data_IF_849243973529
#
_entry.id   IF_849243973529
#
_cell.length_a   1.000
_cell.length_b   1.000
_cell.length_c   1.000
_cell.angle_alpha   90.00
_cell.angle_beta   90.00
_cell.angle_gamma   90.00
#
_symmetry.space_group_name_H-M   'P 1'
#
loop_
_entity.id
_entity.type
_entity.pdbx_description
1 polymer ?
#
# COMPACT_ATOMS: atom_id res chain seq x y z
N UNK A 1 -21.53 -1.97 -9.58
CA UNK A 1 -22.10 -0.73 -10.47
C UNK A 1 -21.08 0.03 -10.66
N UNK A 2 -20.12 1.03 -10.01
CA UNK A 2 -19.42 1.84 -10.62
C UNK A 2 -18.57 1.17 -11.62
N UNK A 3 -17.70 -0.24 -11.52
CA UNK A 3 -16.94 -0.91 -12.48
C UNK A 3 -17.85 -1.15 -13.95
N UNK A 4 -18.93 -0.77 -14.15
CA UNK A 4 -19.56 -0.60 -15.21
C UNK A 4 -19.74 1.16 -15.62
N UNK A 5 -19.71 1.85 -14.85
CA UNK A 5 -19.94 3.04 -14.85
C UNK A 5 -18.56 4.20 -15.54
N UNK A 6 -17.45 3.15 -14.99
CA UNK A 6 -16.16 3.38 -15.23
C UNK A 6 -15.54 3.46 -16.77
N UNK A 7 -16.13 2.93 -17.96
CA UNK A 7 -15.78 2.80 -18.96
C UNK A 7 -16.87 4.18 -19.80
N UNK A 8 -17.90 4.44 -18.80
CA UNK A 8 -18.20 6.24 -19.22
C UNK A 8 -17.45 7.56 -18.66
N UNK A 9 -16.39 6.96 -17.92
CA UNK A 9 -15.95 8.15 -17.26
C UNK A 9 -14.54 8.11 -18.07
N UNK A 10 -14.55 7.24 -19.13
CA UNK A 10 -13.17 7.06 -19.86
C UNK A 10 -12.77 8.47 -20.23
N UNK A 11 -13.84 9.45 -20.43
CA UNK A 11 -13.78 10.37 -21.07
C UNK A 11 -12.99 11.51 -20.45
N UNK A 12 -12.83 11.24 -18.53
CA UNK A 12 -12.20 12.05 -17.82
C UNK A 12 -10.85 11.52 -17.43
N UNK A 13 -10.93 9.76 -17.97
CA UNK A 13 -9.61 9.85 -17.58
C UNK A 13 -8.47 9.44 -18.47
N UNK A 14 -7.78 10.34 -19.00
CA UNK A 14 -7.33 11.30 -19.88
C UNK A 14 -5.38 10.89 -19.18
N UNK A 15 -4.56 10.37 -19.84
CA UNK A 15 -3.45 10.04 -19.40
C UNK A 15 -3.14 11.60 -18.46
N UNK A 16 -3.63 12.35 -18.89
CA UNK A 16 -2.91 13.89 -18.18
C UNK A 16 -3.38 13.63 -17.04
N UNK A 17 -4.74 13.86 -16.36
CA UNK A 17 -5.61 13.23 -15.25
C UNK A 17 -5.05 12.24 -14.40
N UNK A 18 -4.63 10.96 -15.34
CA UNK A 18 -3.60 10.14 -14.43
C UNK A 18 -2.62 10.28 -13.88
N UNK A 19 -2.01 10.76 -14.73
CA UNK A 19 -0.65 11.64 -14.30
C UNK A 19 -0.71 12.56 -13.17
N UNK A 20 -1.82 13.61 -13.40
CA UNK A 20 -1.73 14.18 -11.77
C UNK A 20 -2.00 13.79 -10.99
N UNK A 21 -2.64 12.74 -10.92
CA UNK A 21 -3.58 12.03 -9.84
C UNK A 21 -2.38 11.38 -9.42
N UNK A 22 -1.45 10.66 -10.00
CA UNK A 22 -0.43 9.93 -9.85
C UNK A 22 1.00 10.67 -9.10
N UNK A 23 1.17 11.90 -9.61
CA UNK A 23 2.26 12.88 -9.11
C UNK A 23 1.43 13.45 -7.89
N UNK A 24 -0.01 13.77 -7.52
CA UNK A 24 -0.18 14.21 -6.58
C UNK A 24 -0.08 12.92 -4.91
N UNK A 25 -0.73 11.97 -5.34
CA UNK A 25 -0.51 10.90 -4.44
C UNK A 25 1.63 11.06 -4.01
N UNK A 26 2.71 10.86 -4.78
CA UNK A 26 3.55 11.05 -4.94
C UNK A 26 3.93 12.29 -3.91
N UNK A 27 3.36 13.26 -4.16
CA UNK A 27 3.60 14.31 -3.70
C UNK A 27 3.42 14.20 -1.52
N UNK A 28 2.09 13.56 -1.45
CA UNK A 28 1.11 13.70 -0.80
C UNK A 28 1.89 12.35 0.33
N UNK A 29 2.57 11.29 -0.16
CA UNK A 29 3.41 10.49 0.49
C UNK A 29 4.81 11.10 0.89
N UNK A 30 5.20 12.05 -0.15
CA UNK A 30 6.69 12.35 0.62
C UNK A 30 6.21 13.01 2.12
N UNK A 31 5.29 13.80 2.17
CA UNK A 31 4.97 14.66 3.63
C UNK A 31 4.83 13.37 4.63
N UNK A 32 4.22 11.94 4.03
CA UNK A 32 4.19 10.83 5.24
C UNK A 32 5.31 10.41 5.57
N UNK A 33 6.49 9.93 4.43
CA UNK A 33 7.31 9.18 4.75
C UNK A 33 8.51 10.54 5.38
N UNK A 34 8.58 11.67 5.09
CA UNK A 34 9.13 12.56 5.66
C UNK A 34 8.85 12.67 7.68
N UNK A 35 7.85 12.76 7.57
CA UNK A 35 6.89 12.29 9.62
C UNK A 35 7.51 11.25 9.90
N UNK A 36 7.62 9.42 9.17
CA UNK A 36 7.81 8.72 9.54
C UNK A 36 9.51 8.74 9.72
N UNK A 37 10.04 9.29 9.10
CA UNK A 37 11.65 9.52 8.72
C UNK A 37 11.98 10.11 10.61
N UNK A 38 11.25 10.97 10.66
CA UNK A 38 11.28 11.68 11.65
C UNK A 38 10.95 11.87 13.21
N UNK A 39 9.95 10.15 13.22
CA UNK A 39 10.18 9.31 14.01
C UNK A 39 8.42 9.08 14.70
N UNK A 40 7.93 9.32 13.11
CA UNK A 40 6.16 9.28 12.91
C UNK A 40 5.49 10.21 13.73
N UNK A 41 4.25 10.55 13.55
CA UNK A 41 3.14 11.55 13.94
C UNK A 41 3.15 11.17 15.38
N UNK A 42 3.11 12.45 16.58
CA UNK A 42 2.71 12.15 17.37
C UNK A 42 3.94 11.48 18.49
N UNK A 43 5.00 11.52 18.06
CA UNK A 43 6.26 11.02 18.89
C UNK A 43 7.17 12.05 19.49
N UNK A 44 6.50 11.92 21.06
CA UNK A 44 7.52 12.71 21.93
C UNK A 44 9.19 13.41 21.01
N UNK A 45 9.54 12.50 20.77
CA UNK A 45 11.22 12.49 20.53
C UNK A 45 11.12 12.68 18.62
N UNK A 46 9.84 13.41 17.87
CA UNK A 46 9.94 13.29 16.88
C UNK A 46 10.95 14.94 16.72
N UNK A 47 11.44 14.30 14.83
CA UNK A 47 12.94 15.28 14.69
C UNK A 47 13.95 15.11 15.30
N UNK A 48 14.31 14.23 15.92
CA UNK A 48 15.54 14.33 17.28
C UNK A 48 16.60 13.64 16.24
N UNK A 49 17.56 13.76 16.69
CA UNK A 49 19.07 13.23 15.67
C UNK A 49 18.66 11.72 15.24
N UNK A 50 18.39 10.96 16.65
CA UNK A 50 18.62 9.84 16.55
C UNK A 50 17.82 9.02 15.58
N UNK A 51 16.49 9.79 15.49
CA UNK A 51 15.41 9.05 14.65
C UNK A 51 15.72 9.57 13.37
N UNK A 52 16.40 10.68 12.74
CA UNK A 52 16.79 11.67 11.38
C UNK A 52 18.02 10.28 11.03
N UNK A 53 18.65 10.10 11.78
CA UNK A 53 19.99 9.24 11.42
C UNK A 53 19.53 7.80 11.29
N UNK A 54 18.65 7.43 11.56
CA UNK A 54 18.29 5.76 11.57
C UNK A 54 17.39 6.32 10.14
N UNK A 55 16.56 6.47 10.55
CA UNK A 55 15.35 6.84 8.79
C UNK A 55 16.42 7.24 8.05
N UNK A 56 16.76 8.26 7.78
CA UNK A 56 18.25 8.93 7.06
C UNK A 56 18.84 7.42 6.37
N UNK A 57 19.76 6.54 7.38
CA UNK A 57 20.64 5.67 7.35
C UNK A 57 19.82 4.63 6.45
N UNK A 58 18.54 4.33 6.96
CA UNK A 58 17.73 3.02 6.42
C UNK A 58 17.61 3.79 4.73
N UNK A 59 17.13 5.00 4.43
CA UNK A 59 16.98 5.44 2.95
C UNK A 59 18.52 5.58 2.13
N UNK A 60 19.52 5.97 3.08
CA UNK A 60 20.50 5.70 2.46
C UNK A 60 20.92 4.22 1.76
N UNK A 61 20.90 3.15 2.86
CA UNK A 61 21.39 2.39 2.81
C UNK A 61 20.62 1.34 1.60
N UNK A 62 19.15 1.85 1.50
CA UNK A 62 18.50 1.41 0.15
C UNK A 62 18.79 1.84 -0.96
N UNK A 63 18.96 3.04 -1.35
CA UNK A 63 19.35 3.64 -2.05
C UNK A 63 20.84 3.07 -2.25
N UNK A 64 21.83 2.93 -1.75
CA UNK A 64 23.16 2.45 -2.13
C UNK A 64 22.95 1.12 -2.46
N UNK A 65 22.25 0.38 -2.10
CA UNK A 65 21.86 -1.25 -1.93
C UNK A 65 21.33 -1.40 -3.60
N UNK A 66 20.48 -0.38 -3.93
CA UNK A 66 19.55 -0.78 -5.69
C UNK A 66 20.69 0.38 -6.51
N UNK A 67 21.68 0.29 -5.90
CA UNK A 67 22.74 0.94 -7.47
C UNK A 67 23.42 -0.75 -7.66
N UNK A 68 23.97 -1.35 -6.81
CA UNK A 68 24.84 -3.24 -7.06
C UNK A 68 23.99 -3.37 -7.85
N UNK A 69 24.82 -3.97 -8.74
CA UNK A 69 24.82 -4.47 -10.22
C UNK A 69 24.78 -6.52 -10.29
N UNK A 70 23.67 -6.59 -9.16
CA UNK A 70 23.37 -7.52 -9.07
C UNK A 70 21.89 -7.87 -8.65
N UNK A 71 21.11 -8.50 -10.04
CA UNK A 71 19.62 -8.58 -10.03
C UNK A 71 18.97 -8.82 -8.44
N UNK A 72 19.42 -9.93 -7.68
CA UNK A 72 18.88 -10.31 -6.81
C UNK A 72 19.05 -9.29 -5.15
N UNK A 73 20.35 -8.61 -5.30
CA UNK A 73 20.22 -7.96 -4.42
C UNK A 73 19.80 -6.49 -4.65
N UNK A 74 19.95 -6.01 -5.57
CA UNK A 74 19.03 -4.64 -6.29
C UNK A 74 17.70 -4.51 -5.49
N UNK A 75 16.80 -6.09 -5.94
CA UNK A 75 15.09 -6.40 -5.47
C UNK A 75 15.19 -6.63 -4.36
N UNK A 76 16.05 -6.71 -3.78
CA UNK A 76 15.91 -6.77 -2.15
C UNK A 76 16.27 -5.88 -1.41
N UNK A 77 16.51 -4.71 -2.22
CA UNK A 77 17.39 -3.63 -1.55
C UNK A 77 16.32 -2.87 -0.68
N UNK A 78 15.22 -3.24 -0.49
CA UNK A 78 14.27 -2.68 0.40
C UNK A 78 13.91 -3.25 1.78
N UNK A 79 13.71 -4.79 1.46
CA UNK A 79 14.01 -5.49 2.54
C UNK A 79 15.10 -5.53 3.42
N UNK A 80 16.48 -5.45 2.60
CA UNK A 80 17.93 -5.33 3.10
C UNK A 80 17.65 -4.14 3.88
N UNK A 81 17.44 -3.13 3.47
CA UNK A 81 17.36 -1.36 4.30
C UNK A 81 16.17 -2.11 5.20
N UNK A 82 15.31 -2.56 5.14
CA UNK A 82 14.26 -2.79 6.75
C UNK A 82 15.52 -3.35 7.97
N UNK A 83 15.85 -4.61 6.69
CA UNK A 83 16.21 -5.54 8.43
C UNK A 83 17.29 -4.59 8.91
N UNK A 84 18.05 -3.89 8.74
CA UNK A 84 19.34 -3.17 8.73
C UNK A 84 18.89 -1.88 9.72
N UNK A 85 17.71 -1.42 9.24
CA UNK A 85 17.19 -0.37 9.79
C UNK A 85 16.23 -0.88 11.13
N UNK A 86 16.01 -2.52 11.84
CA UNK A 86 15.13 -2.93 12.48
C UNK A 86 16.43 -3.40 13.16
N UNK A 87 17.44 -3.62 13.27
CA UNK A 87 19.16 -4.04 13.60
C UNK A 87 19.39 -3.45 14.54
N UNK A 88 19.35 -1.75 13.51
CA UNK A 88 19.68 -0.63 14.12
C UNK A 88 18.83 -0.11 15.48
N UNK A 89 17.71 -0.26 15.19
CA UNK A 89 16.62 0.34 16.40
C UNK A 89 16.57 -0.75 17.14
N UNK A 90 16.89 -2.04 17.21
CA UNK A 90 17.01 -2.37 18.55
C UNK A 90 18.63 -2.37 19.16
N UNK A 91 19.31 -2.01 18.78
CA UNK A 91 20.66 -1.53 19.16
C UNK A 91 21.03 -0.32 19.85
N UNK A 92 20.14 0.45 19.31
CA UNK A 92 19.51 1.71 19.78
C UNK A 92 18.26 1.74 20.96
N UNK A 93 17.86 0.15 21.52
CA UNK A 93 17.00 0.23 22.31
C UNK A 93 15.78 1.24 21.87
N UNK A 94 15.31 1.18 20.84
CA UNK A 94 14.22 1.71 20.58
C UNK A 94 13.04 0.81 20.17
N UNK A 95 13.36 -0.49 20.54
CA UNK A 95 12.26 -1.28 19.85
C UNK A 95 11.44 -1.48 22.01
N UNK A 96 9.92 -1.96 21.99
CA UNK A 96 9.85 -2.10 23.03
C UNK A 96 9.36 -3.57 22.78
N UNK A 97 9.87 -4.47 23.05
CA UNK A 97 9.24 -6.02 23.21
C UNK A 97 7.98 -6.40 24.01
N UNK A 98 7.99 -5.57 24.78
CA UNK A 98 7.01 -5.99 25.76
C UNK A 98 5.75 -6.21 24.67
N UNK A 99 5.32 -5.43 23.97
CA UNK A 99 3.97 -5.44 23.51
C UNK A 99 3.55 -7.16 22.66
N UNK A 100 5.12 -7.57 22.73
CA UNK A 100 5.19 -8.50 21.38
C UNK A 100 4.84 -9.90 22.06
N UNK A 101 5.19 -9.09 23.67
CA UNK A 101 5.05 -10.94 24.66
C UNK A 101 3.41 -10.53 25.15
N UNK A 102 2.92 -9.51 24.92
CA UNK A 102 1.21 -9.29 25.61
C UNK A 102 0.12 -9.61 24.43
N UNK A 103 1.16 -10.05 23.13
CA UNK A 103 -0.15 -9.89 22.15
C UNK A 103 -0.36 -11.85 21.94
N UNK A 104 -1.36 -11.87 21.88
CA UNK A 104 -1.72 -13.69 21.15
C UNK A 104 -1.21 -13.65 20.43
N UNK A 105 -0.29 -15.21 20.20
CA UNK A 105 0.44 -16.01 18.99
C UNK A 105 -0.43 -16.50 17.98
N UNK A 106 -2.16 -16.54 18.35
CA UNK A 106 -2.92 -16.73 17.29
C UNK A 106 -4.07 -15.96 17.57
N UNK A 107 -4.35 -15.23 16.54
CA UNK A 107 -5.71 -14.62 16.72
C UNK A 107 -6.93 -14.72 15.19
N UNK A 108 -7.77 -15.17 15.57
CA UNK A 108 -9.14 -15.42 14.22
C UNK A 108 -9.81 -13.94 14.30
N UNK A 109 -9.70 -13.68 13.44
CA UNK A 109 -11.01 -12.51 12.90
C UNK A 109 -12.06 -12.91 13.41
N UNK A 110 -12.96 -11.98 14.07
CA UNK A 110 -14.61 -12.18 13.90
C UNK A 110 -15.59 -11.99 12.78
N UNK A 111 -15.58 -12.17 12.38
CA UNK A 111 -16.51 -11.34 11.46
C UNK A 111 -17.74 -10.73 12.61
N UNK A 112 -18.21 -9.42 11.83
CA UNK A 112 -19.51 -8.73 12.45
C UNK A 112 -18.95 -8.58 13.79
N UNK A 113 -18.01 -8.53 14.28
CA UNK A 113 -17.85 -8.28 16.10
C UNK A 113 -18.61 -7.26 16.26
N UNK A 114 -18.68 -6.15 15.99
CA UNK A 114 -19.43 -4.93 16.24
C UNK A 114 -20.93 -4.94 15.95
N UNK A 115 -21.30 -5.77 15.09
CA UNK A 115 -22.63 -5.96 14.62
C UNK A 115 -22.91 -5.37 13.65
N UNK A 116 -24.07 -5.52 13.20
CA UNK A 116 -24.54 -4.71 11.11
C UNK A 116 -25.70 -3.58 11.70
N UNK A 117 -25.30 -2.42 11.23
CA UNK A 117 -26.12 -0.81 11.30
C UNK A 117 -26.28 -0.47 9.76
N UNK A 118 -26.89 0.60 9.56
CA UNK A 118 -26.94 1.67 8.33
C UNK A 118 -27.40 3.00 9.09
N UNK A 119 -26.11 3.67 8.33
CA UNK A 119 -26.52 5.16 9.33
C UNK A 119 -26.44 6.00 7.62
N UNK A 120 -27.46 6.97 7.65
CA UNK A 120 -26.88 7.78 6.17
C UNK A 120 -25.98 8.95 6.22
N UNK A 121 -25.80 9.36 7.53
CA UNK A 121 -24.56 10.37 7.95
C UNK A 121 -23.13 9.70 7.73
N UNK A 122 -23.08 8.28 8.25
CA UNK A 122 -21.35 7.79 7.69
C UNK A 122 -21.77 6.96 6.09
N UNK A 123 -23.24 6.67 5.58
CA UNK A 123 -23.05 6.08 4.24
C UNK A 123 -22.42 6.90 3.17
N UNK A 124 -23.16 8.79 3.65
CA UNK A 124 -22.68 9.36 2.31
C UNK A 124 -21.40 9.56 2.34
N UNK A 125 -20.70 10.19 3.08
CA UNK A 125 -19.16 10.30 3.06
C UNK A 125 -18.66 8.74 2.10
N UNK A 126 -18.79 7.93 2.93
CA UNK A 126 -18.07 6.76 2.44
C UNK A 126 -18.29 6.42 0.76
N UNK A 127 -19.50 6.86 0.35
CA UNK A 127 -20.23 6.39 -0.72
C UNK A 127 -19.24 7.35 -1.60
N UNK A 128 -18.79 8.98 -1.27
CA UNK A 128 -18.36 10.10 -1.88
C UNK A 128 -16.72 9.15 -2.30
N UNK A 129 -16.37 8.60 -0.84
CA UNK A 129 -15.07 7.79 -0.42
C UNK A 129 -14.57 7.18 -1.69
N UNK A 130 -15.78 6.31 -2.27
CA UNK A 130 -15.73 5.05 -3.09
C UNK A 130 -15.74 5.85 -4.73
N UNK A 131 -15.93 6.75 -4.80
CA UNK A 131 -16.30 7.32 -6.01
C UNK A 131 -14.56 7.74 -6.32
N UNK A 132 -14.33 8.07 -5.26
CA UNK A 132 -12.52 8.90 -5.59
C UNK A 132 -11.50 7.55 -5.50
N UNK A 133 -11.64 6.30 -5.07
CA UNK A 133 -11.01 5.54 -4.29
C UNK A 133 -10.72 4.63 -5.70
N UNK A 134 -12.31 4.44 -6.42
CA UNK A 134 -12.28 4.26 -7.61
C UNK A 134 -11.69 4.47 -9.08
N UNK A 135 -11.03 5.91 -9.00
CA UNK A 135 -10.76 6.83 -10.05
C UNK A 135 -9.27 6.69 -9.65
N UNK A 136 -8.80 6.47 -8.10
CA UNK A 136 -7.29 5.85 -8.41
C UNK A 136 -6.65 4.47 -8.64
N UNK A 137 -7.75 4.14 -8.12
CA UNK A 137 -7.63 2.43 -8.50
C UNK A 137 -7.74 2.68 -10.32
N UNK A 138 -8.64 3.25 -10.87
CA UNK A 138 -7.96 2.85 -12.27
C UNK A 138 -6.75 3.67 -12.48
N UNK A 139 -5.97 4.63 -11.99
CA UNK A 139 -4.95 5.26 -12.20
C UNK A 139 -4.03 4.15 -12.06
N UNK A 140 -3.73 3.50 -10.71
CA UNK A 140 -3.08 2.88 -10.45
C UNK A 140 -2.82 1.68 -11.27
N UNK A 141 -3.77 0.90 -11.98
CA UNK A 141 -4.25 0.07 -13.12
C UNK A 141 -3.48 0.14 -14.39
N UNK A 142 -3.70 1.49 -14.47
CA UNK A 142 -2.95 2.16 -15.66
C UNK A 142 -1.85 2.41 -15.30
N UNK A 143 -1.07 2.68 -14.53
CA UNK A 143 0.25 3.32 -14.27
C UNK A 143 0.91 1.70 -14.29
N UNK A 144 0.37 0.52 -13.43
CA UNK A 144 0.68 -0.40 -13.24
C UNK A 144 0.99 -1.32 -14.45
N UNK A 145 0.18 -1.43 -15.66
CA UNK A 145 0.34 -1.68 -16.67
C UNK A 145 1.11 -1.40 -17.73
N UNK A 146 1.45 -0.06 -17.75
CA UNK A 146 2.39 0.64 -18.08
C UNK A 146 3.65 0.29 -17.79
N UNK A 147 4.65 0.42 -16.60
CA UNK A 147 5.66 -0.15 -16.01
C UNK A 147 5.68 -1.59 -15.92
N UNK A 148 4.98 -2.30 -16.77
CA UNK A 148 4.78 -3.65 -17.40
C UNK A 148 4.46 -3.63 -18.57
N UNK A 149 4.71 -3.18 -19.02
CA UNK A 149 4.65 -3.01 -20.86
C UNK A 149 3.36 -3.90 -21.21
N UNK A 150 2.58 -3.28 -20.83
CA UNK A 150 1.06 -3.67 -20.89
C UNK A 150 -0.50 -3.39 -21.72
N UNK A 151 -0.84 -3.38 -22.62
CA UNK A 151 -1.16 -2.36 -23.34
C UNK A 151 -2.41 -1.63 -22.01
N UNK A 152 -2.14 0.11 -22.68
CA UNK A 152 -3.27 0.71 -21.89
C UNK A 152 -4.47 1.28 -22.99
N UNK A 153 -4.70 0.11 -23.84
CA UNK A 153 -5.90 0.95 -24.79
C UNK A 153 -6.24 -0.95 -25.21
N UNK A 154 -8.08 0.12 -25.44
CA UNK A 154 -8.28 -1.46 -26.42
C UNK A 154 -9.13 -2.69 -25.35
N UNK A 155 -9.48 -3.50 -25.62
CA UNK A 155 -10.85 -4.54 -24.46
C UNK A 155 -10.21 -5.04 -23.82
N UNK A 156 -8.85 -5.40 -23.70
CA UNK A 156 -8.08 -5.99 -22.93
C UNK A 156 -7.69 -5.15 -21.41
N UNK A 157 -7.45 -3.98 -21.73
CA UNK A 157 -7.05 -2.75 -20.96
C UNK A 157 -8.69 -2.34 -20.42
N UNK A 158 -9.47 -2.33 -20.93
CA UNK A 158 -11.03 -2.13 -20.22
C UNK A 158 -11.46 -3.07 -19.62
N UNK A 159 -11.26 -4.33 -19.60
CA UNK A 159 -11.34 -5.39 -18.77
C UNK A 159 -10.73 -5.65 -17.78
N UNK A 160 -9.54 -4.86 -17.52
CA UNK A 160 -8.94 -4.93 -16.43
C UNK A 160 -8.90 -4.06 -15.92
N UNK A 161 -9.05 -2.59 -16.05
CA UNK A 161 -10.05 -1.62 -14.97
C UNK A 161 -11.02 -2.20 -14.61
N UNK A 162 -11.97 -2.69 -15.25
CA UNK A 162 -13.34 -3.36 -14.63
C UNK A 162 -13.05 -3.90 -13.53
N UNK A 163 -12.43 -5.07 -13.81
CA UNK A 163 -11.94 -6.44 -12.92
C UNK A 163 -11.24 -5.78 -11.54
N UNK A 164 -10.26 -4.64 -11.87
CA UNK A 164 -9.51 -4.37 -10.89
C UNK A 164 -10.70 -3.84 -10.45
N UNK A 165 -11.48 -2.33 -10.65
CA UNK A 165 -12.16 -2.19 -10.00
C UNK A 165 -13.20 -2.64 -8.91
N UNK A 166 -13.69 -3.60 -9.85
CA UNK A 166 -14.79 -4.73 -9.10
C UNK A 166 -14.14 -5.65 -8.06
N UNK A 167 -12.62 -6.01 -8.39
CA UNK A 167 -12.07 -6.61 -6.82
C UNK A 167 -11.61 -5.61 -5.83
N UNK A 168 -11.47 -4.43 -6.11
CA UNK A 168 -11.12 -3.14 -5.01
C UNK A 168 -12.45 -3.26 -3.70
N UNK A 169 -13.39 -3.54 -4.60
CA UNK A 169 -15.15 -2.71 -4.23
C UNK A 169 -15.19 -4.48 -3.25
N UNK A 170 -14.71 -5.59 -3.76
CA UNK A 170 -15.23 -6.79 -3.52
C UNK A 170 -14.09 -7.12 -2.46
N UNK A 171 -12.47 -6.54 -2.25
CA UNK A 171 -12.26 -6.38 -0.69
C UNK A 171 -12.46 -5.76 0.44
N UNK A 172 -13.00 -4.56 -0.16
CA UNK A 172 -13.54 -3.36 0.49
C UNK A 172 -15.17 -4.15 1.63
N UNK A 173 -15.59 -4.73 0.84
CA UNK A 173 -17.10 -5.42 1.21
C UNK A 173 -16.41 -6.53 2.24
N UNK A 174 -15.09 -7.38 1.99
CA UNK A 174 -14.84 -8.15 3.05
C UNK A 174 -13.90 -7.79 4.02
N UNK A 175 -12.96 -6.63 3.90
CA UNK A 175 -13.03 -5.77 5.02
C UNK A 175 -13.71 -5.29 5.94
N UNK A 176 -14.86 -4.56 5.37
CA UNK A 176 -16.28 -4.70 6.52
C UNK A 176 -16.66 -5.96 6.97
N UNK A 177 -16.58 -6.92 6.40
CA UNK A 177 -17.46 -8.29 7.10
C UNK A 177 -16.14 -8.60 8.58
N UNK A 178 -14.74 -8.12 8.01
CA UNK A 178 -14.16 -8.41 9.28
C UNK A 178 -13.58 -7.34 10.05
N UNK A 179 -14.68 -6.18 9.83
CA UNK A 179 -14.97 -4.90 11.18
C UNK A 179 -13.14 -3.80 10.78
N UNK A 180 -12.87 -3.79 9.37
CA UNK A 180 -11.93 -3.23 9.48
C UNK A 180 -12.19 -1.63 7.93
N UNK A 181 -11.24 -1.38 7.70
CA UNK A 181 -11.76 0.09 7.31
C UNK A 181 -11.87 -0.42 5.56
N UNK A 182 -12.77 -0.16 4.56
CA UNK A 182 -12.12 0.07 3.42
C UNK A 182 -10.95 0.29 2.83
N UNK A 183 -10.63 -0.74 2.02
CA UNK A 183 -8.86 -0.81 1.42
C UNK A 183 -9.62 -0.13 -0.19
N UNK A 184 -7.82 0.17 -0.40
CA UNK A 184 -7.82 0.56 -2.29
C UNK A 184 -6.50 -0.18 -2.47
N UNK A 185 -5.79 0.51 -3.79
CA UNK A 185 -5.09 -0.25 -4.34
C UNK A 185 -3.75 1.09 -3.66
N UNK A 186 -2.90 -0.08 -3.35
CA UNK A 186 -1.40 0.33 -2.90
C UNK A 186 -0.56 0.62 -4.00
N UNK A 187 -0.43 2.12 -4.45
CA UNK A 187 0.53 2.91 -5.53
C UNK A 187 1.25 3.00 -5.35
N UNK A 188 1.89 2.45 -4.16
CA UNK A 188 3.54 2.58 -3.79
C UNK A 188 4.46 1.53 -4.37
N UNK A 189 3.07 0.43 -4.78
CA UNK A 189 4.08 -1.20 -5.43
C UNK A 189 4.22 -0.77 -6.92
N UNK A 190 3.60 0.69 -7.56
CA UNK A 190 4.39 1.06 -8.75
C UNK A 190 5.76 0.77 -8.70
N UNK A 191 5.88 1.85 -7.32
CA UNK A 191 7.41 2.53 -7.54
C UNK A 191 8.48 0.87 -7.02
N UNK A 192 7.96 0.40 -6.02
CA UNK A 192 8.82 -1.40 -6.15
C UNK A 192 8.51 -2.33 -7.21
N UNK A 193 7.64 -1.93 -8.21
CA UNK A 193 7.82 -3.16 -9.48
C UNK A 193 8.50 -2.37 -10.43
N UNK A 194 8.77 -0.57 -10.26
CA UNK A 194 9.34 -0.47 -11.32
C UNK A 194 11.08 -0.53 -10.71
N UNK A 195 11.38 -0.49 -10.00
CA UNK A 195 12.91 -0.45 -9.09
C UNK A 195 13.65 -1.91 -9.57
N UNK A 196 12.58 -2.38 -9.14
CA UNK A 196 12.56 -4.23 -9.10
C UNK A 196 12.67 -4.66 -9.87
N UNK A 197 12.04 -4.77 -11.18
CA UNK A 197 11.55 -4.88 -12.56
C UNK A 197 10.70 -6.20 -12.40
N UNK A 198 10.36 -6.44 -10.95
CA UNK A 198 9.46 -7.61 -11.21
C UNK A 198 7.85 -7.23 -10.91
N UNK A 199 7.46 -7.57 -12.46
CA UNK A 199 5.99 -7.47 -12.95
C UNK A 199 5.05 -8.71 -12.54
N UNK A 200 5.56 -9.85 -12.26
CA UNK A 200 4.69 -10.88 -12.53
C UNK A 200 3.50 -10.85 -11.43
N UNK A 201 1.87 -11.27 -12.15
CA UNK A 201 0.92 -11.41 -11.19
C UNK A 201 1.21 -12.31 -9.69
N UNK A 202 2.03 -13.28 -10.12
CA UNK A 202 2.38 -14.65 -9.13
C UNK A 202 2.96 -13.63 -7.85
N UNK A 203 3.45 -13.00 -7.42
CA UNK A 203 4.11 -12.13 -6.57
C UNK A 203 2.87 -11.50 -5.85
N UNK A 204 1.45 -11.18 -6.35
CA UNK A 204 0.72 -10.61 -5.67
C UNK A 204 -0.08 -11.87 -4.71
N UNK A 205 0.07 -13.04 -5.43
CA UNK A 205 -0.60 -14.12 -4.45
C UNK A 205 0.11 -14.78 -3.01
N UNK A 206 1.48 -14.69 -3.25
CA UNK A 206 2.56 -14.93 -2.06
C UNK A 206 2.42 -13.75 -1.20
N UNK A 207 2.42 -12.45 -1.63
CA UNK A 207 2.04 -11.38 -1.00
C UNK A 207 0.53 -11.84 0.41
N UNK A 208 -0.58 -11.71 -0.47
CA UNK A 208 -1.61 -11.92 -0.04
C UNK A 208 -1.66 -13.07 1.09
N UNK A 209 -0.98 -13.99 0.20
CA UNK A 209 -0.80 -15.17 1.12
C UNK A 209 -0.29 -14.75 2.80
N UNK A 210 1.12 -14.26 2.41
CA UNK A 210 2.25 -13.81 3.85
C UNK A 210 1.07 -12.82 4.51
N UNK A 211 0.37 -11.95 3.96
CA UNK A 211 -0.45 -10.90 4.91
C UNK A 211 -1.42 -11.64 5.32
N UNK A 212 -1.86 -12.61 5.30
CA UNK A 212 -3.38 -13.03 5.75
C UNK A 212 -2.60 -14.16 6.76
N UNK A 213 -1.16 -14.74 6.86
CA UNK A 213 -0.39 -15.44 7.40
C UNK A 213 -0.41 -14.54 8.73
N UNK A 214 0.71 -13.00 8.43
CA UNK A 214 0.57 -12.28 9.33
C UNK A 214 -0.43 -11.95 10.37
N UNK A 215 -2.20 -11.85 9.61
CA UNK A 215 -2.64 -11.03 10.42
C UNK A 215 -3.86 -12.70 11.37
N UNK A 216 -3.15 -13.68 11.25
CA UNK A 216 -3.52 -14.71 12.21
C UNK A 216 -2.34 -14.82 13.41
N UNK A 217 -1.62 -14.22 13.14
CA UNK A 217 -0.50 -14.18 13.85
C UNK A 217 -0.02 -12.85 14.19
N UNK A 218 -0.37 -11.91 15.68
CA UNK A 218 -0.56 -10.85 15.67
C UNK A 218 1.42 -10.49 16.20
N UNK A 219 1.88 -11.86 16.78
CA UNK A 219 3.39 -12.15 17.05
C UNK A 219 4.09 -11.27 15.83
N UNK A 220 3.56 -11.51 14.91
CA UNK A 220 4.36 -11.39 13.26
C UNK A 220 4.93 -10.05 13.44
#
# INVERSE_FOLDING_TARGET
>A
FLSQFITKLKSFMSPIVTGCVIVTIGLSLTKVGLTDLAGGFGAEDFGSIPNLLLGGGVLVSVVLISIINNKVIRSSAIFIGLMLGLLAAVFMGRIDFSLVSEADFFTVPIPFKYGFGFDWQAFIPIAFMYIITSIETSGDLTATSMISGEPIKGPLYEKRIKGGVLGDGVNSLIAAVFNTFPVTTFSQNNGVIQMTGIASRYVGFYVGGILCLMGLFPVL
#
